data_IF_600828050583
#
_entry.id   IF_600828050583
#
_cell.length_a   1.000
_cell.length_b   1.000
_cell.length_c   1.000
_cell.angle_alpha   90.00
_cell.angle_beta   90.00
_cell.angle_gamma   90.00
#
_symmetry.space_group_name_H-M   'P 1'
#
loop_
_entity.id
_entity.type
_entity.pdbx_description
1 polymer ?
#
# COMPACT_ATOMS: atom_id res chain seq x y z
N UNK A 1 -5.32 -28.03 -2.26
CA UNK A 1 -5.58 -26.85 -4.07
C UNK A 1 -4.56 -26.15 -3.62
N UNK A 2 -3.38 -26.10 -4.72
CA UNK A 2 -2.32 -25.87 -4.15
C UNK A 2 -2.00 -24.04 -4.93
N UNK A 3 -2.66 -23.50 -3.82
CA UNK A 3 -2.86 -21.72 -4.30
C UNK A 3 -2.20 -21.04 -4.13
N UNK A 4 -0.82 -21.05 -2.76
CA UNK A 4 0.38 -20.76 -2.62
C UNK A 4 1.56 -20.86 -3.71
N UNK A 5 1.20 -22.24 -4.51
CA UNK A 5 2.27 -21.82 -5.62
C UNK A 5 1.58 -21.38 -7.00
N UNK A 6 0.49 -20.92 -6.88
CA UNK A 6 -0.07 -20.07 -8.03
C UNK A 6 0.25 -18.64 -7.92
N UNK A 7 -0.10 -18.40 -6.83
CA UNK A 7 0.48 -16.80 -5.72
C UNK A 7 2.06 -16.73 -6.39
N UNK A 8 2.61 -17.22 -6.02
CA UNK A 8 4.28 -17.14 -6.51
C UNK A 8 4.76 -17.32 -8.01
N UNK A 9 4.06 -18.12 -8.81
CA UNK A 9 3.87 -18.43 -10.16
C UNK A 9 4.48 -17.19 -11.30
N UNK A 10 3.53 -15.98 -11.12
CA UNK A 10 3.64 -14.92 -11.86
C UNK A 10 5.40 -14.46 -11.67
N UNK A 11 5.99 -14.12 -10.49
CA UNK A 11 7.20 -13.33 -10.74
C UNK A 11 8.10 -14.25 -11.03
N UNK A 12 7.91 -15.76 -10.66
CA UNK A 12 8.74 -16.62 -10.93
C UNK A 12 9.20 -17.48 -12.40
N UNK A 13 7.86 -17.13 -12.95
CA UNK A 13 7.78 -17.34 -14.29
C UNK A 13 8.27 -16.30 -15.36
N UNK A 14 8.71 -15.08 -14.69
CA UNK A 14 9.14 -13.83 -15.47
C UNK A 14 10.40 -13.87 -14.79
N UNK A 15 11.01 -14.08 -13.69
CA UNK A 15 12.02 -14.48 -13.96
C UNK A 15 13.25 -15.44 -14.42
N UNK A 16 12.65 -16.78 -14.68
CA UNK A 16 12.99 -17.64 -15.72
C UNK A 16 12.88 -17.23 -16.80
N UNK A 17 11.96 -16.30 -17.58
CA UNK A 17 12.38 -15.89 -19.21
C UNK A 17 13.60 -14.82 -18.67
N UNK A 18 14.69 -14.68 -17.92
CA UNK A 18 15.64 -13.68 -17.67
C UNK A 18 15.48 -12.20 -17.96
N UNK A 19 14.17 -11.62 -17.38
CA UNK A 19 13.82 -10.23 -17.57
C UNK A 19 13.78 -9.97 -16.28
N UNK A 20 15.02 -10.40 -15.15
CA UNK A 20 15.40 -9.76 -13.78
C UNK A 20 14.64 -8.33 -13.45
N UNK A 21 15.05 -6.95 -14.26
CA UNK A 21 14.03 -6.11 -14.34
C UNK A 21 12.62 -6.24 -13.67
N UNK A 22 11.76 -6.92 -15.35
CA UNK A 22 10.54 -6.85 -15.41
C UNK A 22 10.15 -7.74 -13.75
N UNK A 23 10.78 -8.64 -13.26
CA UNK A 23 10.51 -9.46 -12.09
C UNK A 23 10.22 -8.77 -11.35
N UNK A 24 11.09 -8.14 -10.68
CA UNK A 24 11.71 -6.84 -9.63
C UNK A 24 10.28 -6.20 -9.54
N UNK A 25 9.85 -5.07 -11.13
CA UNK A 25 8.63 -4.37 -10.67
C UNK A 25 7.07 -5.31 -11.05
N UNK A 26 7.29 -6.69 -11.38
CA UNK A 26 6.19 -7.38 -11.23
C UNK A 26 5.74 -7.82 -9.33
N UNK A 27 6.99 -8.23 -9.10
CA UNK A 27 6.75 -8.11 -7.59
C UNK A 27 6.98 -7.17 -6.74
N UNK A 28 7.19 -6.18 -6.92
CA UNK A 28 6.96 -4.85 -6.28
C UNK A 28 5.35 -4.07 -6.46
N UNK A 29 5.03 -4.85 -7.95
CA UNK A 29 3.39 -4.60 -7.81
C UNK A 29 2.54 -5.58 -6.94
N UNK A 30 3.02 -6.69 -7.59
CA UNK A 30 2.82 -8.14 -7.23
C UNK A 30 2.15 -8.57 -5.34
N UNK A 31 3.30 -7.96 -4.55
CA UNK A 31 3.23 -8.51 -3.18
C UNK A 31 2.39 -7.50 -2.62
N UNK A 32 2.09 -6.07 -2.87
CA UNK A 32 1.20 -5.24 -2.45
C UNK A 32 0.01 -5.45 -2.89
N UNK A 33 -0.38 -5.79 -4.36
CA UNK A 33 -1.62 -6.55 -4.87
C UNK A 33 -2.42 -7.42 -4.09
N UNK A 34 -1.52 -8.54 -3.70
CA UNK A 34 -2.06 -9.82 -2.69
C UNK A 34 -2.25 -9.19 -1.09
N UNK A 35 -1.35 -8.09 -0.80
CA UNK A 35 -1.54 -7.68 0.61
C UNK A 35 -3.06 -6.77 0.42
N UNK A 36 -3.39 -5.90 -0.37
CA UNK A 36 -4.38 -4.82 -0.93
C UNK A 36 -5.95 -6.02 -1.10
N UNK A 37 -5.56 -7.07 -1.91
CA UNK A 37 -7.15 -7.79 -1.93
C UNK A 37 -7.30 -8.21 -0.24
N UNK A 38 -6.67 -7.95 0.66
CA UNK A 38 -7.21 -8.32 2.02
C UNK A 38 -7.98 -7.38 2.87
N UNK A 39 -7.59 -5.98 1.99
CA UNK A 39 -7.68 -4.85 3.57
C UNK A 39 -7.66 -3.58 2.67
N UNK A 40 -8.85 -3.24 1.85
CA UNK A 40 -9.26 -1.62 1.21
C UNK A 40 -9.99 -0.53 2.31
N UNK A 41 -9.82 -1.27 3.43
CA UNK A 41 -10.33 -0.06 5.02
C UNK A 41 -9.21 0.76 5.11
N UNK A 42 -8.06 0.19 4.93
CA UNK A 42 -6.64 0.73 5.50
C UNK A 42 -5.98 2.01 4.49
N UNK A 43 -6.06 2.35 3.71
CA UNK A 43 -5.87 3.38 3.06
C UNK A 43 -6.91 4.38 2.93
N UNK A 44 -8.19 3.96 3.53
CA UNK A 44 -8.97 5.06 3.92
C UNK A 44 -9.09 5.08 5.26
N UNK A 45 -8.25 4.48 6.33
CA UNK A 45 -8.43 4.86 7.67
C UNK A 45 -6.85 5.55 7.83
N UNK A 46 -5.65 5.25 6.62
CA UNK A 46 -4.37 6.08 7.17
C UNK A 46 -4.63 7.96 6.26
N UNK A 47 -5.53 8.10 5.32
CA UNK A 47 -6.23 9.22 4.92
C UNK A 47 -7.28 10.11 6.11
N UNK A 48 -8.17 8.95 6.40
CA UNK A 48 -8.80 9.51 7.76
C UNK A 48 -7.81 9.98 9.00
N UNK A 49 -6.95 9.54 9.09
CA UNK A 49 -5.90 9.71 10.12
C UNK A 49 -5.08 10.99 10.25
N UNK A 50 -4.77 10.84 9.03
CA UNK A 50 -3.70 11.72 8.48
C UNK A 50 -5.14 13.81 8.44
N UNK A 51 -6.15 13.68 7.92
CA UNK A 51 -6.60 14.68 7.96
C UNK A 51 -7.19 15.12 9.39
N UNK A 52 -7.50 13.96 10.38
CA UNK A 52 -7.76 14.15 11.83
C UNK A 52 -5.98 15.15 12.37
N UNK A 53 -5.11 14.92 12.26
CA UNK A 53 -4.45 15.31 12.57
C UNK A 53 -3.79 16.89 12.22
N UNK A 54 -3.66 16.96 10.99
CA UNK A 54 -4.10 18.60 10.25
C UNK A 54 -4.82 19.39 10.48
N UNK A 55 -6.37 18.90 10.53
CA UNK A 55 -7.16 20.04 11.22
C UNK A 55 -7.07 19.81 12.89
N UNK A 56 -6.85 18.98 13.68
CA UNK A 56 -6.09 19.29 15.09
C UNK A 56 -5.31 19.99 15.57
N UNK A 57 -3.97 20.55 14.58
CA UNK A 57 -2.99 21.66 14.61
C UNK A 57 -3.63 22.57 13.81
N UNK A 58 -4.02 23.14 13.12
CA UNK A 58 -5.09 24.07 12.37
C UNK A 58 -5.91 25.01 13.84
N UNK A 59 -6.44 23.82 14.39
CA UNK A 59 -7.23 24.55 15.45
C UNK A 59 -6.55 24.57 16.60
N UNK A 60 -5.37 24.50 17.17
CA UNK A 60 -4.35 24.82 18.12
C UNK A 60 -3.76 26.27 17.73
N UNK A 61 -3.81 26.18 16.27
CA UNK A 61 -3.58 27.72 15.88
C UNK A 61 -4.12 28.96 16.74
N UNK A 62 -6.02 28.54 16.19
CA UNK A 62 -6.58 29.50 16.04
C UNK A 62 -6.60 29.98 17.46
N UNK A 63 -7.08 29.14 18.19
CA UNK A 63 -7.16 29.30 19.64
C UNK A 63 -5.78 30.12 20.52
N UNK A 64 -4.91 30.34 19.52
CA UNK A 64 -3.39 31.28 20.24
C UNK A 64 -3.52 32.63 19.72
N UNK A 65 -3.86 32.68 18.09
CA UNK A 65 -4.40 34.33 17.68
C UNK A 65 -5.96 34.82 17.98
N UNK A 66 -6.62 33.90 19.08
CA UNK A 66 -8.32 35.20 19.89
C UNK A 66 -7.83 34.82 20.70
N UNK A 67 -6.49 35.85 21.18
CA UNK A 67 -6.71 36.08 22.75
C UNK A 67 -5.63 37.49 22.12
#
# INVERSE_FOLDING_TARGET
MNYVLALFLPPLSILLLGRVFVSIVVFLIWVPAILFTGGLTHPMFVLLAWILIYQAHEDRRYKRDAR
#
